data_IF_952348940655
#
_entry.id   IF_952348940655
#
_cell.length_a   1.000
_cell.length_b   1.000
_cell.length_c   1.000
_cell.angle_alpha   90.00
_cell.angle_beta   90.00
_cell.angle_gamma   90.00
#
_symmetry.space_group_name_H-M   'P 1'
#
loop_
_entity.id
_entity.type
_entity.pdbx_description
1 polymer ?
#
# COMPACT_ATOMS: atom_id res chain seq x y z
N UNK A 1 19.57 44.53 0.84
CA UNK A 1 19.07 44.34 2.24
C UNK A 1 17.34 43.15 1.25
N UNK A 2 17.68 41.74 1.86
CA UNK A 2 16.52 40.92 0.75
C UNK A 2 15.98 40.15 2.02
N UNK A 3 14.46 40.45 1.98
CA UNK A 3 13.62 40.01 3.27
C UNK A 3 13.75 38.64 3.29
N UNK A 4 14.03 37.93 3.76
CA UNK A 4 13.71 36.79 4.74
C UNK A 4 12.20 36.30 4.91
N UNK A 5 12.06 35.85 3.88
CA UNK A 5 10.23 34.99 4.38
C UNK A 5 10.51 34.29 5.43
N UNK A 6 9.08 34.10 6.58
CA UNK A 6 9.25 33.64 7.57
C UNK A 6 8.97 32.50 7.42
N UNK A 7 9.75 30.95 7.76
CA UNK A 7 9.44 29.41 7.32
C UNK A 7 7.98 29.23 8.11
N UNK A 8 7.32 29.24 7.75
CA UNK A 8 6.21 28.24 8.31
C UNK A 8 6.68 27.59 9.20
N UNK A 9 5.83 27.52 10.14
CA UNK A 9 6.38 26.86 11.64
C UNK A 9 6.28 25.52 11.14
N UNK A 10 7.03 24.36 11.53
CA UNK A 10 7.31 22.92 11.41
C UNK A 10 6.57 22.40 12.48
N UNK A 11 4.85 22.08 12.21
CA UNK A 11 3.63 21.67 13.13
C UNK A 11 4.39 20.45 12.85
N UNK A 12 4.45 20.02 14.31
CA UNK A 12 4.84 18.53 14.59
C UNK A 12 4.21 17.54 14.61
N UNK A 13 4.50 16.88 13.32
CA UNK A 13 3.41 16.16 12.55
C UNK A 13 2.89 15.12 13.49
N UNK A 14 1.46 15.12 13.97
CA UNK A 14 0.66 14.22 14.74
C UNK A 14 1.09 12.62 14.12
N UNK A 15 1.31 11.47 14.79
CA UNK A 15 2.06 10.47 14.48
C UNK A 15 0.37 10.42 13.27
N UNK A 16 0.58 9.55 12.38
CA UNK A 16 -0.53 9.41 11.36
C UNK A 16 -1.19 7.86 11.93
N UNK A 17 0.32 7.37 12.84
CA UNK A 17 -0.93 5.55 13.09
C UNK A 17 -0.46 5.62 14.89
N UNK A 18 -1.19 5.20 15.22
CA UNK A 18 -1.75 4.73 16.46
C UNK A 18 -0.92 3.94 16.96
N UNK A 19 -0.27 3.65 18.30
CA UNK A 19 0.71 2.59 18.75
C UNK A 19 -0.18 1.37 18.67
N UNK A 20 0.35 0.57 18.52
CA UNK A 20 -0.73 -1.27 17.77
C UNK A 20 -1.43 -1.06 16.86
N UNK A 21 -1.28 -0.03 15.85
CA UNK A 21 -2.27 -0.18 14.26
C UNK A 21 -2.37 -1.29 14.12
N UNK A 22 -3.81 -1.61 13.07
CA UNK A 22 -3.68 -3.12 12.37
C UNK A 22 -3.31 -2.11 10.77
N UNK A 23 -2.21 -3.39 9.99
CA UNK A 23 -1.84 -2.44 9.21
C UNK A 23 -1.94 -3.36 7.91
N UNK A 24 -2.86 -3.27 7.11
CA UNK A 24 -2.87 -4.42 5.68
C UNK A 24 -1.81 -4.15 5.00
N UNK A 25 -0.75 -4.43 4.29
CA UNK A 25 0.60 -4.15 3.46
C UNK A 25 -0.13 -5.44 2.03
N UNK A 26 -0.76 -4.49 1.42
CA UNK A 26 -0.83 -5.65 -0.04
C UNK A 26 0.53 -5.35 -0.60
N UNK A 27 0.82 -7.36 -1.50
CA UNK A 27 2.13 -7.02 -2.03
C UNK A 27 2.98 -7.42 -1.31
N UNK A 28 3.35 -7.83 0.25
CA UNK A 28 3.94 -7.78 1.29
C UNK A 28 5.26 -8.85 1.13
N UNK A 29 5.08 -9.35 -0.24
CA UNK A 29 6.03 -10.89 -0.65
C UNK A 29 7.35 -9.82 -1.58
N UNK A 30 6.53 -8.77 -1.59
CA UNK A 30 7.80 -8.36 -2.66
C UNK A 30 8.83 -6.89 -1.82
N UNK A 31 9.64 -6.49 -2.54
CA UNK A 31 10.75 -6.45 -2.53
C UNK A 31 10.65 -5.07 -1.30
N UNK A 32 10.12 -3.89 -1.78
CA UNK A 32 9.49 -2.99 -1.01
C UNK A 32 8.18 -3.58 0.44
N UNK A 33 6.98 -4.10 0.31
CA UNK A 33 6.16 -4.59 0.45
C UNK A 33 6.85 -5.41 1.73
N UNK A 34 7.79 -6.38 1.78
CA UNK A 34 8.62 -6.98 2.69
C UNK A 34 9.05 -5.95 4.07
N UNK A 35 10.03 -5.00 3.56
CA UNK A 35 10.45 -4.44 3.87
C UNK A 35 9.91 -3.58 4.75
N UNK A 36 9.07 -2.58 4.37
CA UNK A 36 7.85 -2.03 4.83
C UNK A 36 6.75 -2.92 6.18
N UNK A 37 6.76 -4.19 5.83
CA UNK A 37 6.24 -5.07 6.66
C UNK A 37 6.51 -5.59 7.97
N UNK A 38 8.37 -5.84 7.50
CA UNK A 38 8.94 -5.57 8.55
C UNK A 38 9.46 -4.11 9.45
N UNK A 39 9.31 -3.41 9.24
CA UNK A 39 9.84 -1.93 9.65
C UNK A 39 7.90 -2.01 10.95
N UNK A 40 7.35 -2.11 10.41
CA UNK A 40 5.98 -2.27 11.06
C UNK A 40 6.07 -3.05 12.34
N UNK A 41 6.40 -3.75 12.09
CA UNK A 41 6.18 -5.24 13.12
C UNK A 41 7.44 -4.72 14.29
N UNK A 42 8.68 -4.47 13.81
CA UNK A 42 9.47 -3.87 14.26
C UNK A 42 9.36 -2.56 15.32
N UNK A 43 8.51 -1.85 15.07
CA UNK A 43 7.57 -0.58 15.39
C UNK A 43 6.61 -1.22 16.13
N UNK A 44 6.08 -2.25 16.59
CA UNK A 44 4.51 -2.78 16.99
C UNK A 44 3.81 -2.89 16.85
N UNK A 45 3.51 -2.79 15.62
CA UNK A 45 1.92 -2.56 14.82
C UNK A 45 1.66 -4.08 14.11
N UNK A 46 0.60 -4.16 14.35
CA UNK A 46 0.03 -5.78 13.92
C UNK A 46 0.40 -5.54 12.41
N UNK A 47 0.69 -6.38 11.59
CA UNK A 47 0.77 -6.40 10.40
C UNK A 47 0.05 -7.64 10.09
N UNK A 48 -0.88 -6.92 8.95
CA UNK A 48 -2.00 -8.14 8.35
C UNK A 48 -1.36 -8.58 6.51
N UNK A 49 -1.41 -9.59 6.12
CA UNK A 49 -0.74 -10.01 4.85
C UNK A 49 -2.01 -10.94 4.78
N UNK A 50 -2.09 -10.52 3.04
CA UNK A 50 -2.75 -11.85 2.29
C UNK A 50 -2.04 -12.56 0.94
N UNK A 51 -1.52 -13.31 0.38
CA UNK A 51 -0.88 -13.80 -0.20
C UNK A 51 -1.84 -13.59 -1.83
N UNK A 52 -1.92 -13.13 -3.20
CA UNK A 52 -2.44 -12.88 -4.70
C UNK A 52 -3.41 -14.29 -4.56
N UNK A 53 -2.71 -15.73 -4.34
CA UNK A 53 -3.67 -16.74 -4.29
C UNK A 53 -4.24 -17.00 -3.23
N UNK A 54 -4.53 -16.34 -2.17
CA UNK A 54 -5.61 -16.01 -1.37
C UNK A 54 -6.74 -14.91 -1.38
N UNK A 55 -6.09 -13.63 -2.32
CA UNK A 55 -6.83 -12.45 -2.55
C UNK A 55 -6.05 -12.14 -4.13
N UNK A 56 -6.97 -12.24 -4.62
CA UNK A 56 -6.35 -11.34 -6.29
C UNK A 56 -7.01 -9.88 -6.40
N UNK A 57 -6.06 -9.14 -5.79
CA UNK A 57 -6.30 -7.58 -6.13
C UNK A 57 -6.36 -6.90 -7.20
N UNK A 58 -7.06 -7.69 -8.28
CA UNK A 58 -7.94 -7.70 -9.34
C UNK A 58 -9.28 -7.56 -9.11
N UNK A 59 -9.79 -8.29 -8.88
CA UNK A 59 -11.40 -8.51 -7.85
C UNK A 59 -11.45 -7.36 -7.08
N UNK A 60 -12.56 -6.73 -7.54
CA UNK A 60 -13.08 -5.88 -6.54
C UNK A 60 -13.72 -5.97 -5.75
N UNK A 61 -15.10 -6.68 -6.44
CA UNK A 61 -15.71 -7.23 -4.61
C UNK A 61 -15.13 -8.54 -3.73
N UNK A 62 -14.18 -8.75 -4.34
CA UNK A 62 -13.28 -9.76 -2.59
C UNK A 62 -12.12 -8.84 -2.16
N UNK A 63 -11.65 -7.58 -2.80
CA UNK A 63 -10.90 -7.12 -1.76
C UNK A 63 -11.50 -6.10 -1.11
N UNK A 64 -13.06 -5.97 -1.43
CA UNK A 64 -13.89 -4.78 -0.81
C UNK A 64 -14.24 -5.96 0.77
N UNK A 65 -14.87 -6.53 -0.08
CA UNK A 65 -15.28 -7.75 1.26
C UNK A 65 -13.89 -8.30 2.27
N UNK A 66 -13.00 -8.28 2.02
CA UNK A 66 -11.51 -8.93 2.87
C UNK A 66 -11.56 -7.60 3.49
N UNK A 67 -11.23 -6.38 3.00
CA UNK A 67 -11.22 -5.10 3.71
C UNK A 67 -11.67 -5.02 4.39
N UNK A 68 -13.76 -4.78 4.48
CA UNK A 68 -14.71 -4.59 5.16
C UNK A 68 -14.18 -5.73 6.36
N UNK A 69 -13.53 -6.77 6.36
CA UNK A 69 -13.79 -7.90 7.67
C UNK A 69 -13.02 -7.85 8.33
N UNK A 70 -11.62 -7.55 7.66
CA UNK A 70 -10.27 -7.41 8.69
C UNK A 70 -10.00 -5.68 9.66
N UNK A 71 -11.23 -4.75 8.64
CA UNK A 71 -11.11 -3.73 9.04
C UNK A 71 -10.05 -2.96 9.43
N UNK A 72 -9.10 -2.58 8.93
CA UNK A 72 -7.33 -2.54 9.11
C UNK A 72 -7.28 -0.77 9.53
N UNK A 73 -6.42 -0.39 10.65
CA UNK A 73 -6.33 0.94 11.07
C UNK A 73 -5.50 1.87 10.04
N UNK A 74 -4.76 0.95 8.42
CA UNK A 74 -4.28 1.57 7.57
C UNK A 74 -3.69 0.05 6.63
N UNK A 75 -3.89 1.43 5.62
CA UNK A 75 -3.21 0.24 4.23
C UNK A 75 -2.22 0.43 3.60
N UNK A 76 -1.20 -0.09 3.42
CA UNK A 76 -0.04 0.17 2.51
C UNK A 76 -0.27 -0.97 1.02
N UNK A 77 -0.47 0.15 0.24
CA UNK A 77 -0.45 -0.74 -1.36
C UNK A 77 0.83 -0.57 -1.95
N UNK A 78 2.14 -1.63 -2.11
CA UNK A 78 2.95 -2.37 -2.43
C UNK A 78 2.68 -3.15 -3.49
N UNK A 79 1.45 -3.46 -3.71
CA UNK A 79 1.03 -4.56 -4.54
C UNK A 79 1.14 -4.07 -6.29
N UNK A 80 2.05 -4.61 -7.05
CA UNK A 80 1.90 -3.93 -8.83
C UNK A 80 2.08 -5.34 -9.03
N UNK A 81 1.62 -5.28 -10.68
CA UNK A 81 2.65 -5.97 -11.84
C UNK A 81 4.06 -5.34 -12.36
N UNK A 82 4.61 -5.94 -12.41
CA UNK A 82 5.90 -5.73 -12.32
C UNK A 82 6.33 -6.91 -13.17
N UNK A 83 7.68 -6.35 -13.96
CA UNK A 83 8.55 -7.23 -14.64
C UNK A 83 10.00 -6.74 -15.39
N UNK A 84 10.36 -7.41 -15.90
CA UNK A 84 11.73 -6.73 -16.54
C UNK A 84 10.90 -5.41 -17.61
N UNK A 85 12.68 -5.09 -17.79
CA UNK A 85 12.11 -4.02 -18.90
C UNK A 85 11.51 -4.68 -19.86
N UNK A 86 12.19 -5.56 -20.81
CA UNK A 86 11.24 -5.87 -21.85
C UNK A 86 9.86 -6.03 -21.66
N UNK A 87 9.39 -6.99 -20.51
CA UNK A 87 8.03 -7.43 -20.40
C UNK A 87 6.85 -6.04 -20.54
N UNK A 88 7.27 -5.15 -19.72
CA UNK A 88 6.88 -4.05 -19.61
C UNK A 88 6.84 -3.13 -20.93
N UNK A 89 7.75 -3.13 -22.19
CA UNK A 89 7.48 -2.64 -23.26
C UNK A 89 7.12 -3.29 -24.23
N UNK A 90 7.11 -4.93 -24.10
CA UNK A 90 6.26 -5.72 -24.90
C UNK A 90 4.27 -6.00 -24.79
N UNK A 91 4.18 -5.51 -23.21
CA UNK A 91 3.03 -5.61 -22.72
C UNK A 91 2.57 -4.39 -22.26
N UNK A 92 2.85 -3.22 -22.83
CA UNK A 92 2.30 -2.04 -21.42
C UNK A 92 1.41 -1.82 -21.20
N UNK A 93 0.09 -1.99 -22.17
CA UNK A 93 -1.63 -1.87 -22.17
C UNK A 93 -1.88 -2.95 -20.71
N UNK A 94 -1.42 -4.44 -20.61
CA UNK A 94 -1.82 -5.55 -19.73
C UNK A 94 -1.22 -5.34 -18.46
N UNK A 95 0.14 -4.57 -18.33
CA UNK A 95 0.67 -3.87 -16.81
C UNK A 95 0.01 -2.67 -16.32
N UNK A 96 -0.68 -2.03 -17.70
CA UNK A 96 -1.48 -0.56 -17.13
C UNK A 96 -2.74 -0.96 -16.37
N UNK A 97 -3.51 -2.12 -17.15
CA UNK A 97 -4.90 -2.30 -17.01
C UNK A 97 -4.51 -3.36 -15.48
N UNK A 98 -3.54 -3.92 -15.49
CA UNK A 98 -3.62 -4.81 -13.86
C UNK A 98 -3.02 -3.83 -13.04
N UNK A 99 -2.58 -3.03 -12.84
CA UNK A 99 -2.08 -2.24 -12.07
C UNK A 99 -3.33 -1.16 -11.44
N UNK A 100 -3.91 -0.38 -12.50
CA UNK A 100 -5.30 -0.34 -12.49
C UNK A 100 -6.59 0.00 -11.57
N UNK A 101 -6.65 -2.22 -11.60
CA UNK A 101 -7.21 -2.46 -11.12
C UNK A 101 -6.84 -3.03 -9.37
N UNK A 102 -5.92 -3.11 -9.37
CA UNK A 102 -5.13 -3.08 -8.27
C UNK A 102 -5.55 -2.15 -7.25
N UNK A 103 -5.14 -1.12 -8.28
CA UNK A 103 -5.29 0.23 -6.89
C UNK A 103 -6.79 0.71 -6.95
N UNK A 104 -7.47 0.71 -7.80
CA UNK A 104 -8.82 0.66 -7.54
C UNK A 104 -9.74 -0.11 -7.01
N UNK A 105 -9.19 -1.36 -6.75
CA UNK A 105 -9.78 -2.21 -5.98
C UNK A 105 -9.40 -2.07 -4.13
N UNK A 106 -8.30 -1.80 -4.25
CA UNK A 106 -8.24 -1.73 -2.62
C UNK A 106 -8.65 0.07 -2.41
N UNK A 107 -8.51 0.81 -3.32
CA UNK A 107 -8.36 2.44 -2.76
C UNK A 107 -10.22 2.33 -2.34
N UNK A 108 -10.60 1.64 -3.49
CA UNK A 108 -12.24 1.80 -3.13
C UNK A 108 -13.13 0.57 -1.80
N UNK A 109 -11.90 -0.07 -1.69
CA UNK A 109 -12.24 -1.07 -0.35
C UNK A 109 -11.89 -0.79 1.24
N UNK A 110 -11.05 0.40 0.99
CA UNK A 110 -10.09 0.75 2.14
C UNK A 110 -11.26 1.96 2.88
#
# INVERSE_FOLDING_TARGET
MTTELPVPPQESARPLLRPGSRIFVAGHRGLVGSAVARRLADDGHEVLTRGRDLLDLRDAARTETYLRDIRPDAVVLAAAKVGGIMANSTYPVQFLEDNLRIQLSVIAGA
#
